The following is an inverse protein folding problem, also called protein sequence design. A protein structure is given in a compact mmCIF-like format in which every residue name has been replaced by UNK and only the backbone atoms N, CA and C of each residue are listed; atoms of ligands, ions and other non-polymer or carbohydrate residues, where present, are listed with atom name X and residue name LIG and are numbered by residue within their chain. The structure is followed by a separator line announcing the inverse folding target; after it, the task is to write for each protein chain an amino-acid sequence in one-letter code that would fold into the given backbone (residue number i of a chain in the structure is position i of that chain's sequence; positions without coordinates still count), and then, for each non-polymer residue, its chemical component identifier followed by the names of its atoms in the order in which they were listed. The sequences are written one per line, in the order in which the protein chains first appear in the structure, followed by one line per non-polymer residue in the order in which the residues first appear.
data_IF_741135717297
#
_entry.id   IF_741135717297
#
_cell.length_a   1.000
_cell.length_b   1.000
_cell.length_c   1.000
_cell.angle_alpha   90.00
_cell.angle_beta   90.00
_cell.angle_gamma   90.00
#
_symmetry.space_group_name_H-M   'P 1'
#
loop_
_entity.id
_entity.type
_entity.pdbx_description
1 polymer ?
#
# COMPACT_ATOMS: atom_id res chain seq x y z
N UNK A 1 -2.14 0.05 19.12
CA UNK A 1 -2.92 -0.06 18.31
C UNK A 1 -4.40 -0.78 18.20
N UNK A 2 -5.40 -0.42 17.64
CA UNK A 2 -6.59 -1.43 17.62
C UNK A 2 -6.49 -2.12 16.81
N UNK A 3 -6.80 -3.60 17.10
CA UNK A 3 -6.45 -5.22 15.95
C UNK A 3 -7.30 -4.43 14.68
N UNK A 4 -6.33 -5.11 13.56
CA UNK A 4 -6.77 -4.68 12.25
C UNK A 4 -8.05 -4.94 12.01
N UNK A 5 -8.72 -6.31 12.14
CA UNK A 5 -10.11 -6.54 12.31
C UNK A 5 -10.97 -5.51 12.66
N UNK A 6 -10.21 -4.95 13.44
CA UNK A 6 -11.75 -3.60 13.95
C UNK A 6 -11.34 -2.06 13.14
N UNK A 7 -10.27 -2.37 12.61
CA UNK A 7 -9.61 -0.96 11.80
C UNK A 7 -9.95 -1.27 10.31
N UNK A 8 -10.25 -1.96 10.39
CA UNK A 8 -10.97 -2.90 8.65
C UNK A 8 -12.22 -2.43 8.56
N UNK A 9 -13.21 -3.02 9.81
CA UNK A 9 -14.32 -2.63 9.47
C UNK A 9 -14.83 -1.27 9.66
N UNK A 10 -13.96 -0.58 10.59
CA UNK A 10 -14.22 0.60 10.58
C UNK A 10 -14.23 2.20 9.06
N UNK A 11 -12.83 1.25 8.57
CA UNK A 11 -12.57 1.55 7.02
C UNK A 11 -13.81 1.19 5.78
N UNK A 12 -14.41 -0.12 6.22
CA UNK A 12 -15.34 -0.43 5.14
C UNK A 12 -16.56 0.43 5.42
N UNK A 13 -17.18 1.14 6.72
CA UNK A 13 -18.11 2.06 6.91
C UNK A 13 -18.32 3.21 5.99
N UNK A 14 -16.45 3.47 5.43
CA UNK A 14 -16.79 4.76 3.99
C UNK A 14 -16.35 4.28 3.29
N UNK A 15 -16.03 3.56 2.66
CA UNK A 15 -16.13 3.06 1.47
C UNK A 15 -17.52 2.93 0.85
N UNK A 16 -17.47 3.30 -0.45
CA UNK A 16 -18.74 3.02 -1.45
C UNK A 16 -19.78 1.52 -1.60
N UNK A 17 -20.67 1.11 -1.31
CA UNK A 17 -21.11 -0.24 -0.98
C UNK A 17 -21.25 -0.31 -2.33
N UNK A 18 -21.70 0.35 -3.80
CA UNK A 18 -21.36 -0.16 -5.02
C UNK A 18 -19.83 -0.74 -5.45
N UNK A 19 -18.47 -0.78 -5.03
CA UNK A 19 -17.71 -1.13 -4.90
C UNK A 19 -16.69 -2.36 -4.25
N UNK A 20 -16.28 -3.10 -5.28
CA UNK A 20 -15.96 -4.65 -5.23
C UNK A 20 -14.39 -4.16 -4.02
N UNK A 21 -14.41 -3.69 -3.58
CA UNK A 21 -13.30 -3.05 -2.76
C UNK A 21 -12.91 -3.84 -1.41
N UNK A 22 -11.64 -4.35 -1.42
CA UNK A 22 -11.02 -4.87 -0.42
C UNK A 22 -9.62 -5.02 -0.30
N UNK A 23 -9.57 -4.62 1.20
CA UNK A 23 -8.45 -4.32 1.83
C UNK A 23 -7.75 -5.69 2.56
N UNK A 24 -7.01 -5.75 2.67
CA UNK A 24 -6.04 -7.32 3.19
C UNK A 24 -4.95 -6.77 3.71
N UNK A 25 -4.61 -7.43 4.92
CA UNK A 25 -3.50 -7.05 5.75
C UNK A 25 -3.49 -8.51 6.34
N UNK A 26 -1.95 -9.36 6.08
CA UNK A 26 -1.55 -10.63 6.44
C UNK A 26 0.33 -10.78 6.80
N UNK A 27 0.51 -11.46 7.78
CA UNK A 27 1.85 -11.32 7.99
C UNK A 27 2.19 -12.94 8.01
N UNK A 28 2.95 -13.32 6.50
CA UNK A 28 3.52 -14.25 6.45
C UNK A 28 4.82 -15.11 7.29
N UNK A 29 4.54 -16.17 8.34
CA UNK A 29 5.64 -16.16 9.03
C UNK A 29 6.75 -17.18 8.27
N UNK A 30 7.93 -16.28 8.31
CA UNK A 30 8.99 -17.27 7.74
C UNK A 30 9.66 -18.36 8.61
N UNK A 31 9.63 -19.42 8.45
CA UNK A 31 10.46 -20.07 9.20
C UNK A 31 12.05 -20.77 8.58
N UNK A 32 12.67 -20.13 9.13
CA UNK A 32 13.96 -20.37 8.83
C UNK A 32 14.94 -21.10 10.04
N UNK A 33 15.91 -21.62 10.22
CA UNK A 33 16.84 -22.42 10.99
C UNK A 33 17.35 -21.44 12.23
N UNK A 34 17.44 -19.90 11.97
CA UNK A 34 17.54 -18.64 12.80
C UNK A 34 17.04 -17.63 13.32
N UNK A 35 15.65 -18.37 13.34
CA UNK A 35 14.96 -17.36 13.63
C UNK A 35 13.19 -17.33 12.87
N UNK A 36 12.29 -16.82 13.66
CA UNK A 36 10.83 -16.43 13.30
C UNK A 36 10.31 -15.10 12.90
N UNK A 37 10.61 -14.76 12.03
CA UNK A 37 10.79 -13.28 11.47
C UNK A 37 8.79 -13.87 10.51
N UNK A 38 8.31 -12.62 10.59
CA UNK A 38 6.94 -13.08 9.76
C UNK A 38 7.44 -11.60 8.77
N UNK A 39 6.39 -11.80 7.69
CA UNK A 39 7.12 -10.07 6.38
C UNK A 39 5.32 -10.12 6.03
N UNK A 40 5.21 -8.80 6.38
CA UNK A 40 3.96 -8.29 6.40
C UNK A 40 3.68 -8.16 4.95
N UNK A 41 2.14 -7.91 4.41
CA UNK A 41 1.86 -7.40 3.45
C UNK A 41 0.23 -6.63 3.40
N UNK A 42 0.29 -5.90 2.83
CA UNK A 42 -1.01 -5.37 2.75
C UNK A 42 -1.08 -5.77 1.05
N UNK A 43 -2.35 -5.48 0.95
CA UNK A 43 -2.60 -5.27 -0.57
C UNK A 43 -4.16 -4.41 -0.61
N UNK A 44 -4.71 -3.94 -1.41
CA UNK A 44 -5.68 -3.84 -2.35
C UNK A 44 -6.28 -4.50 -3.81
N UNK A 45 -7.65 -4.92 -3.14
CA UNK A 45 -8.02 -5.41 -4.44
C UNK A 45 -9.32 -4.53 -4.98
N UNK A 46 -9.88 -4.13 -6.29
CA UNK A 46 -10.91 -3.67 -6.47
C UNK A 46 -11.31 -4.69 -7.70
N UNK A 47 -12.39 -4.69 -7.88
CA UNK A 47 -12.81 -5.71 -9.09
C UNK A 47 -11.83 -7.30 -9.41
N UNK A 48 -11.59 -7.51 -8.51
CA UNK A 48 -10.42 -8.68 -8.48
C UNK A 48 -9.10 -8.50 -9.33
N UNK A 49 -8.79 -7.77 -9.17
CA UNK A 49 -7.56 -6.93 -9.74
C UNK A 49 -6.90 -6.32 -7.99
N UNK A 50 -5.49 -7.00 -8.08
CA UNK A 50 -4.60 -6.33 -7.06
C UNK A 50 -3.98 -4.60 -7.96
N UNK A 51 -4.51 -3.47 -7.32
CA UNK A 51 -4.52 -2.20 -7.54
C UNK A 51 -3.64 -1.40 -6.14
N UNK A 52 -2.71 -1.92 -5.53
CA UNK A 52 -2.36 -1.68 -4.15
C UNK A 52 -1.17 -3.15 -3.72
N UNK A 53 -0.28 -3.11 -3.37
CA UNK A 53 0.51 -4.36 -3.39
C UNK A 53 1.46 -3.38 -2.27
N UNK A 54 2.25 -3.83 -1.01
CA UNK A 54 3.55 -3.50 -0.43
C UNK A 54 3.65 -4.65 0.29
N UNK A 55 4.82 -4.74 0.03
CA UNK A 55 6.08 -4.30 -0.09
C UNK A 55 6.07 -4.60 -1.55
N UNK A 56 5.68 -5.22 -2.59
CA UNK A 56 5.86 -5.53 -4.03
C UNK A 56 6.22 -4.04 -5.27
N UNK A 57 5.12 -3.49 -5.09
CA UNK A 57 5.28 -2.10 -5.53
C UNK A 57 6.55 -1.11 -5.12
N UNK A 58 6.84 -0.86 -4.16
CA UNK A 58 7.89 -0.55 -3.34
C UNK A 58 9.30 -1.42 -3.56
N UNK A 59 9.60 -2.57 -3.47
CA UNK A 59 10.70 -3.20 -3.70
C UNK A 59 11.20 -3.20 -4.86
N UNK A 60 10.73 -3.21 -5.82
CA UNK A 60 11.47 -2.78 -7.43
C UNK A 60 12.46 -1.87 -7.84
N UNK A 61 12.45 -0.46 -6.82
CA UNK A 61 13.49 -0.34 -6.78
C UNK A 61 14.58 -0.44 -5.74
N UNK A 62 14.19 -1.63 -5.37
CA UNK A 62 15.65 -1.82 -3.95
C UNK A 62 15.88 -3.24 -4.68
N UNK A 63 15.60 -3.97 -5.47
CA UNK A 63 16.25 -5.35 -6.17
C UNK A 63 15.99 -4.74 -7.58
N UNK A 64 17.69 -5.26 -7.97
CA UNK A 64 17.73 -4.97 -9.75
C UNK A 64 17.08 -6.11 -10.52
N UNK A 65 15.91 -5.86 -11.34
CA UNK A 65 15.48 -6.83 -12.08
C UNK A 65 16.47 -7.60 -12.47
N UNK A 66 15.90 -9.04 -12.63
CA UNK A 66 16.58 -10.35 -12.74
C UNK A 66 17.22 -10.06 -14.48
N UNK A 67 18.35 -10.14 -14.07
CA UNK A 67 19.10 -9.73 -15.68
C UNK A 67 20.61 -9.08 -15.05
N UNK A 68 20.94 -8.55 -14.51
CA UNK A 68 21.93 -8.16 -13.67
C UNK A 68 23.29 -9.15 -12.77
N UNK A 69 22.88 -10.51 -13.39
CA UNK A 69 23.94 -11.37 -13.03
C UNK A 69 25.35 -11.55 -13.27
N UNK A 70 25.94 -10.76 -12.93
CA UNK A 70 27.56 -10.78 -13.36
C UNK A 70 27.82 -11.78 -12.79
N UNK A 71 28.06 -13.33 -13.92
CA UNK A 71 28.91 -14.31 -13.50
C UNK A 71 30.26 -13.90 -12.72
N UNK A 72 30.82 -14.22 -11.97
CA UNK A 72 31.59 -14.28 -11.16
C UNK A 72 32.76 -15.07 -12.43
N UNK A 73 34.19 -14.99 -12.16
CA UNK A 73 35.30 -16.35 -13.13
C UNK A 73 34.94 -17.28 -12.10
N UNK A 74 34.89 -17.23 -10.65
CA UNK A 74 34.49 -18.84 -10.18
C UNK A 74 33.56 -19.44 -10.25
N UNK A 75 32.07 -18.93 -10.71
CA UNK A 75 31.17 -19.77 -11.33
C UNK A 75 29.92 -19.43 -10.29
N UNK A 76 30.25 -18.55 -9.12
CA UNK A 76 28.95 -18.22 -8.41
C UNK A 76 28.48 -17.14 -8.72
N UNK A 77 26.58 -17.35 -9.21
CA UNK A 77 26.00 -16.05 -9.68
C UNK A 77 25.97 -15.42 -7.78
N UNK A 78 26.25 -14.14 -7.67
CA UNK A 78 26.01 -12.83 -7.19
C UNK A 78 25.26 -11.91 -7.41
N UNK A 79 23.65 -12.16 -7.16
CA UNK A 79 23.25 -10.61 -6.95
C UNK A 79 24.20 -9.58 -6.48
N UNK A 80 23.93 -8.60 -7.60
CA UNK A 80 24.82 -7.02 -7.47
C UNK A 80 24.09 -6.43 -6.04
N UNK A 81 23.26 -6.92 -5.56
CA UNK A 81 22.79 -6.35 -4.16
C UNK A 81 24.30 -5.31 -3.58
N UNK A 82 23.41 -3.94 -3.99
CA UNK A 82 24.54 -2.98 -3.57
C UNK A 82 24.53 -3.09 -2.08
N UNK A 83 25.75 -3.68 -1.67
CA UNK A 83 26.19 -4.51 -0.44
C UNK A 83 26.40 -3.41 0.67
N UNK A 84 26.48 -2.19 0.49
CA UNK A 84 26.05 -1.32 0.98
C UNK A 84 24.98 -0.75 1.69
N UNK A 85 24.19 -1.25 0.66
CA UNK A 85 22.58 -1.20 1.24
C UNK A 85 21.80 -1.77 2.94
N UNK A 86 22.04 -0.76 3.94
CA UNK A 86 21.16 -1.57 5.68
C UNK A 86 20.01 -2.62 4.85
N UNK A 87 20.36 -4.05 5.54
CA UNK A 87 19.36 -4.89 5.44
C UNK A 87 17.95 -4.22 5.69
N UNK A 88 17.70 -3.30 6.69
CA UNK A 88 16.41 -2.67 7.21
C UNK A 88 16.16 -1.52 5.91
N UNK A 89 16.67 -1.55 5.01
CA UNK A 89 15.96 -0.83 3.79
C UNK A 89 15.41 -2.33 2.41
N UNK A 90 16.28 -3.22 2.40
CA UNK A 90 15.95 -4.43 2.03
C UNK A 90 14.62 -5.05 1.90
N UNK A 91 14.22 -5.43 3.50
CA UNK A 91 12.95 -5.90 3.66
C UNK A 91 12.29 -5.02 4.66
N UNK A 92 11.36 -4.31 4.15
CA UNK A 92 10.63 -3.16 5.41
C UNK A 92 9.55 -4.30 6.17
N UNK A 93 10.50 -3.80 7.68
CA UNK A 93 10.50 -4.95 8.65
C UNK A 93 8.83 -3.72 9.32
N UNK A 94 8.71 -4.76 10.70
CA UNK A 94 7.24 -4.80 11.17
C UNK A 94 6.80 -3.44 11.59
N UNK A 95 7.87 -2.35 11.29
CA UNK A 95 7.69 -0.30 11.69
C UNK A 95 6.65 0.20 10.57
N UNK A 96 7.18 -0.61 9.49
CA UNK A 96 6.29 0.34 8.61
C UNK A 96 4.56 -0.41 8.23
N UNK A 97 4.19 -1.45 8.73
CA UNK A 97 2.96 -2.06 8.85
C UNK A 97 2.38 -1.17 9.89
N UNK A 98 2.83 -0.49 10.79
CA UNK A 98 2.37 -0.32 12.23
C UNK A 98 2.14 1.60 11.51
N UNK A 99 2.91 1.89 10.32
CA UNK A 99 2.66 2.99 10.23
C UNK A 99 1.69 3.32 9.11
N UNK A 100 1.72 2.48 7.84
CA UNK A 100 0.51 2.11 7.13
C UNK A 100 -0.82 2.29 8.02
N UNK A 101 -0.87 1.36 8.95
CA UNK A 101 -2.42 1.37 10.34
C UNK A 101 -2.12 2.54 10.74
N UNK A 102 -1.29 3.23 11.55
CA UNK A 102 -1.31 4.60 11.56
C UNK A 102 -2.06 5.62 10.70
N UNK A 103 -1.42 5.52 9.37
CA UNK A 103 -1.92 6.28 8.31
C UNK A 103 -3.70 6.13 8.25
N UNK A 104 -4.34 4.86 7.91
CA UNK A 104 -5.38 4.30 7.78
C UNK A 104 -6.46 4.97 9.11
N UNK A 105 -5.51 4.90 10.31
CA UNK A 105 -6.50 5.35 11.41
C UNK A 105 -6.78 6.91 11.46
N UNK A 106 -5.72 7.45 11.17
CA UNK A 106 -5.57 9.00 11.16
C UNK A 106 -6.95 9.23 9.80
N UNK A 107 -6.93 8.81 8.82
CA UNK A 107 -7.48 8.70 7.37
C UNK A 107 -9.11 8.51 8.14
N UNK A 108 -9.77 7.60 9.09
CA UNK A 108 -10.65 7.18 9.47
C UNK A 108 -11.02 8.29 10.19
N UNK A 109 -10.49 8.53 10.89
CA UNK A 109 -10.54 9.77 12.20
C UNK A 109 -11.13 10.99 11.24
N UNK A 110 -10.29 11.14 10.07
CA UNK A 110 -10.16 12.12 9.73
C UNK A 110 -11.82 12.96 9.07
N UNK A 111 -12.34 14.54 9.58
CA UNK A 111 -13.42 14.83 9.44
C UNK A 111 -14.00 14.79 8.09
N UNK A 112 -15.29 15.12 7.24
CA UNK A 112 -15.75 15.05 6.03
C UNK A 112 -15.06 16.37 5.28
N UNK A 113 -15.25 17.20 6.56
CA UNK A 113 -14.87 19.03 5.98
C UNK A 113 -13.72 19.59 5.37
N UNK A 114 -12.37 18.69 6.49
CA UNK A 114 -10.93 18.63 6.02
C UNK A 114 -10.26 17.08 5.27
N UNK A 115 -11.25 16.57 4.60
CA UNK A 115 -10.67 15.03 4.10
C UNK A 115 -10.30 14.82 2.80
N UNK A 116 -10.47 16.39 2.28
CA UNK A 116 -10.27 16.95 0.65
C UNK A 116 -8.98 17.17 1.43
N UNK A 117 -8.84 18.43 1.53
CA UNK A 117 -7.58 19.43 1.13
C UNK A 117 -6.46 18.77 2.25
N UNK A 118 -6.34 17.79 3.37
CA UNK A 118 -6.00 17.24 4.09
C UNK A 118 -4.83 16.63 3.07
N UNK A 119 -3.61 16.74 3.65
CA UNK A 119 -2.52 16.00 3.21
C UNK A 119 -2.13 14.98 4.70
N UNK A 120 -1.91 14.16 3.89
CA UNK A 120 -1.25 13.02 5.46
C UNK A 120 0.15 12.85 5.55
N UNK A 121 1.01 13.72 6.46
CA UNK A 121 2.19 13.27 6.38
C UNK A 121 2.92 12.42 6.15
N UNK A 122 2.63 11.15 7.26
CA UNK A 122 2.97 9.99 7.37
C UNK A 122 2.78 8.88 5.87
N UNK A 123 2.21 9.18 4.82
CA UNK A 123 1.36 8.33 3.73
C UNK A 123 2.87 8.79 2.76
N UNK A 124 3.79 7.44 2.88
CA UNK A 124 4.41 7.52 1.90
C UNK A 124 4.52 6.52 0.93
N UNK A 125 3.33 5.53 0.77
CA UNK A 125 2.51 5.09 -0.07
C UNK A 125 1.08 5.46 -1.24
N UNK A 126 0.74 6.82 -1.00
CA UNK A 126 0.14 7.24 -1.23
C UNK A 126 -1.11 6.18 -1.30
N UNK A 127 -1.32 5.80 -0.56
CA UNK A 127 -2.61 5.07 0.13
C UNK A 127 -3.89 5.79 0.22
N UNK A 128 -3.83 6.80 0.73
CA UNK A 128 -4.89 7.51 1.15
C UNK A 128 -5.76 8.33 -0.04
N UNK A 129 -4.74 8.08 -1.17
CA UNK A 129 -5.25 8.61 -2.50
C UNK A 129 -5.94 8.13 -2.98
N UNK A 130 -5.86 6.74 -2.70
CA UNK A 130 -6.73 5.24 -3.11
C UNK A 130 -7.76 5.68 -2.37
N UNK A 131 -7.77 5.41 -1.18
CA UNK A 131 -8.99 5.59 -0.10
C UNK A 131 -9.87 6.60 -0.20
N UNK A 132 -9.56 7.82 -0.54
CA UNK A 132 -10.46 8.97 -0.88
C UNK A 132 -11.14 8.47 -2.14
N UNK A 133 -10.52 8.37 -3.39
CA UNK A 133 -11.32 7.83 -4.39
C UNK A 133 -12.31 7.02 -4.11
N UNK A 134 -12.25 6.06 -2.83
CA UNK A 134 -12.58 4.82 -3.05
C UNK A 134 -13.99 5.35 -2.07
N UNK A 135 -13.35 6.50 -1.24
CA UNK A 135 -14.46 7.20 0.23
C UNK A 135 -15.84 7.68 -0.60
N UNK A 136 -16.97 7.03 0.50
CA UNK A 136 -18.45 7.59 -0.11
C UNK A 136 -18.88 9.02 0.65
N UNK A 137 -18.09 9.51 1.24
CA UNK A 137 -18.03 10.74 2.39
C UNK A 137 -17.66 12.04 1.05
N UNK A 138 -16.73 11.61 0.23
CA UNK A 138 -16.69 12.64 -1.08
C UNK A 138 -17.33 12.01 -2.22
N UNK A 139 -18.47 13.28 -2.78
CA UNK A 139 -19.06 13.68 -3.74
C UNK A 139 -18.76 13.22 -5.19
N UNK A 140 -19.61 13.44 -6.01
CA UNK A 140 -18.84 13.61 -7.66
C UNK A 140 -18.09 14.95 -7.82
N UNK A 141 -18.01 15.56 -7.37
CA UNK A 141 -17.90 16.74 -7.39
C UNK A 141 -15.73 16.79 -7.23
N UNK A 142 -15.77 16.31 -6.08
CA UNK A 142 -14.52 16.27 -5.32
C UNK A 142 -13.81 14.87 -6.25
N UNK A 143 -14.32 14.03 -6.37
CA UNK A 143 -13.85 12.82 -7.33
C UNK A 143 -13.79 13.37 -9.03
N UNK A 144 -13.73 14.16 -9.33
CA UNK A 144 -13.75 14.81 -10.96
C UNK A 144 -12.76 15.93 -10.65
N UNK A 145 -12.29 16.79 -9.36
CA UNK A 145 -11.05 16.96 -9.45
C UNK A 145 -9.99 15.97 -8.89
N UNK A 146 -10.38 15.10 -8.32
CA UNK A 146 -8.91 14.06 -7.85
C UNK A 146 -8.53 13.19 -9.27
N UNK A 147 -9.60 12.85 -10.48
CA UNK A 147 -9.61 12.41 -11.69
C UNK A 147 -8.70 13.10 -12.52
N UNK A 148 -9.10 14.75 -12.61
CA UNK A 148 -7.66 15.66 -13.35
C UNK A 148 -6.53 15.97 -12.77
N UNK A 149 -6.21 15.72 -11.21
CA UNK A 149 -5.21 15.81 -10.98
C UNK A 149 -4.20 14.78 -10.71
N UNK A 150 -4.86 13.62 -10.84
CA UNK A 150 -4.13 12.50 -9.94
C UNK A 150 -3.21 11.77 -11.50
N UNK A 151 -1.97 11.27 -11.30
CA UNK A 151 -1.36 10.95 -12.40
C UNK A 151 -1.33 9.25 -11.85
N UNK A 152 -1.97 8.65 -10.66
CA UNK A 152 -2.20 7.18 -10.73
C UNK A 152 -2.94 6.51 -10.97
N UNK A 153 -2.39 5.26 -11.70
CA UNK A 153 -3.61 4.42 -12.39
C UNK A 153 -4.55 3.81 -11.40
N UNK A 154 -3.89 3.54 -10.33
CA UNK A 154 -4.74 2.69 -9.26
C UNK A 154 -6.16 3.82 -8.43
N UNK A 155 -5.81 5.18 -8.20
CA UNK A 155 -6.54 5.94 -8.46
C UNK A 155 -7.77 6.07 -8.90
N UNK A 156 -7.43 6.17 -10.45
CA UNK A 156 -8.10 6.07 -11.99
C UNK A 156 -8.94 5.12 -11.71
N UNK A 157 -8.77 3.86 -11.15
CA UNK A 157 -9.55 2.61 -11.61
C UNK A 157 -10.57 2.48 -10.68
N UNK A 158 -10.33 2.93 -9.20
CA UNK A 158 -11.32 3.20 -8.92
C UNK A 158 -11.96 4.41 -8.74
N UNK A 159 -12.13 5.29 -9.29
CA UNK A 159 -12.69 6.56 -9.72
C UNK A 159 -13.75 6.08 -10.90
N UNK A 160 -13.30 4.84 -12.00
CA UNK A 160 -13.88 4.98 -12.52
C UNK A 160 -15.18 3.76 -12.51
N UNK A 161 -14.52 2.52 -11.51
CA UNK A 161 -15.65 1.52 -10.77
C UNK A 161 -16.36 2.64 -9.95
N UNK A 162 -16.49 3.74 -9.47
CA UNK A 162 -17.52 4.49 -9.12
C UNK A 162 -18.53 5.30 -9.95
N UNK A 163 -18.03 5.26 -10.94
CA UNK A 163 -19.00 5.47 -12.55
C UNK A 163 -18.65 7.00 -12.91
N UNK A 164 -17.88 7.41 -12.51
CA UNK A 164 -17.04 8.98 -12.89
C UNK A 164 -15.76 9.02 -14.49
#
# INVERSE_FOLDING_TARGET
MKPWSKLQKQLYLLVDPNLDFQIHCNAYRMKSQRGTTSLPRYWIVLNKEIIFDYPKDFLSNLIPREGSRELRPTGTSSWLLNRNLPVEELYPYYTEIQDISCVIREYIDTPVNELFDKTFGDDKWSLTDILKAADKRLGKNKLIQIKRETSSKSVLKVIIARGI
#
